data_IF_626022599205
#
_entry.id   IF_626022599205
#
_cell.length_a   1.000
_cell.length_b   1.000
_cell.length_c   1.000
_cell.angle_alpha   90.00
_cell.angle_beta   90.00
_cell.angle_gamma   90.00
#
_symmetry.space_group_name_H-M   'P 1'
#
loop_
_entity.id
_entity.type
_entity.pdbx_description
1 polymer ?
#
# COMPACT_ATOMS: atom_id res chain seq x y z
N UNK A 1 -17.55 -15.44 -63.61
CA UNK A 1 -17.33 -14.35 -64.58
C UNK A 1 -16.31 -13.20 -64.41
N UNK A 2 -15.00 -13.47 -64.00
CA UNK A 2 -13.79 -13.01 -63.64
C UNK A 2 -12.82 -13.20 -65.26
N UNK A 3 -12.72 -14.30 -66.18
CA UNK A 3 -11.91 -14.67 -67.13
C UNK A 3 -12.71 -13.86 -68.11
N UNK A 4 -13.54 -13.26 -68.70
CA UNK A 4 -14.25 -12.79 -69.65
C UNK A 4 -13.97 -11.56 -69.47
N UNK A 5 -14.26 -10.69 -68.67
CA UNK A 5 -13.55 -9.06 -68.04
C UNK A 5 -12.07 -8.98 -68.48
N UNK A 6 -11.48 -9.73 -67.90
CA UNK A 6 -9.76 -10.03 -68.19
C UNK A 6 -9.63 -10.28 -69.58
N UNK A 7 -10.15 -10.81 -70.64
CA UNK A 7 -10.18 -11.25 -72.06
C UNK A 7 -10.19 -10.34 -72.83
N UNK A 8 -11.27 -9.40 -72.41
CA UNK A 8 -11.90 -7.33 -73.05
C UNK A 8 -10.32 -6.57 -72.81
N UNK A 9 -10.10 -6.82 -71.43
CA UNK A 9 -9.23 -5.39 -70.86
C UNK A 9 -7.99 -5.21 -71.94
N UNK A 10 -7.35 -7.40 -71.96
CA UNK A 10 -5.85 -7.04 -72.59
C UNK A 10 -6.64 -6.73 -74.37
N UNK A 11 -7.39 -7.20 -75.03
CA UNK A 11 -7.66 -6.55 -76.31
C UNK A 11 -7.40 -5.26 -76.38
N UNK A 12 -8.10 -4.31 -75.37
CA UNK A 12 -7.93 -2.49 -75.64
C UNK A 12 -6.91 -2.22 -75.79
N UNK A 13 -5.51 -2.76 -75.60
CA UNK A 13 -4.48 -1.94 -75.42
C UNK A 13 -3.48 -2.82 -75.87
N UNK A 14 -3.57 -4.14 -76.79
CA UNK A 14 -3.10 -5.03 -78.00
C UNK A 14 -2.90 -3.86 -78.94
N UNK A 15 -3.78 -3.37 -79.64
CA UNK A 15 -3.16 -2.64 -81.06
C UNK A 15 -2.31 -1.57 -80.45
N UNK A 16 -2.24 -0.49 -80.10
CA UNK A 16 -1.30 0.45 -79.20
C UNK A 16 -0.06 -0.16 -79.17
N UNK A 17 0.29 -1.26 -78.10
CA UNK A 17 1.47 -1.74 -77.63
C UNK A 17 2.14 -2.32 -79.20
N UNK A 18 1.27 -2.84 -80.27
CA UNK A 18 1.93 -3.61 -81.46
C UNK A 18 2.14 -2.31 -82.46
N UNK A 19 1.91 -1.13 -82.60
CA UNK A 19 2.34 0.04 -82.96
C UNK A 19 3.43 0.70 -82.13
N UNK A 20 3.91 0.46 -81.01
CA UNK A 20 5.30 1.01 -80.44
C UNK A 20 4.71 2.05 -79.86
N UNK A 21 3.45 2.49 -79.90
CA UNK A 21 3.45 3.96 -79.19
C UNK A 21 3.13 3.81 -77.55
N UNK A 22 3.05 2.86 -77.28
CA UNK A 22 2.66 2.85 -75.71
C UNK A 22 3.61 2.70 -74.94
N UNK A 23 3.49 3.31 -73.81
CA UNK A 23 4.95 3.97 -72.84
C UNK A 23 4.45 2.81 -71.79
N UNK A 24 4.82 1.94 -70.82
CA UNK A 24 4.31 1.71 -69.70
C UNK A 24 4.86 2.68 -68.81
N UNK A 25 3.64 2.59 -67.71
CA UNK A 25 4.30 3.61 -66.84
C UNK A 25 3.83 2.50 -65.37
N UNK A 26 4.54 2.61 -64.23
CA UNK A 26 4.35 1.64 -63.22
C UNK A 26 3.08 2.56 -61.95
N UNK A 27 2.06 1.79 -61.41
CA UNK A 27 1.66 2.20 -60.46
C UNK A 27 2.02 2.52 -59.24
N UNK A 28 1.56 3.56 -58.79
CA UNK A 28 2.59 4.06 -57.14
C UNK A 28 1.95 3.20 -56.58
N UNK A 29 2.41 2.46 -55.58
CA UNK A 29 1.93 1.72 -54.33
C UNK A 29 1.68 3.09 -53.22
N UNK A 30 0.64 2.29 -53.00
CA UNK A 30 -0.05 2.84 -51.72
C UNK A 30 -1.27 3.96 -51.89
N UNK A 31 -1.20 3.83 -53.13
CA UNK A 31 -2.20 5.78 -53.43
C UNK A 31 -3.19 4.44 -54.51
N UNK A 32 -4.26 4.31 -53.98
CA UNK A 32 -5.64 3.84 -55.13
C UNK A 32 -7.35 5.12 -54.76
N UNK A 33 -7.73 5.18 -55.62
CA UNK A 33 -9.20 5.63 -55.40
C UNK A 33 -9.92 4.73 -53.85
N UNK A 34 -9.24 3.63 -54.46
CA UNK A 34 -10.16 2.64 -53.37
C UNK A 34 -9.22 2.53 -51.52
N UNK A 35 -8.25 2.52 -51.72
CA UNK A 35 -7.49 3.14 -50.51
C UNK A 35 -7.80 4.57 -49.86
N UNK A 36 -7.92 5.24 -50.77
CA UNK A 36 -8.67 6.58 -50.19
C UNK A 36 -10.22 6.84 -49.60
N UNK A 37 -11.02 5.65 -50.28
CA UNK A 37 -12.17 5.30 -50.21
C UNK A 37 -12.07 5.03 -48.89
N UNK A 38 -11.79 3.77 -49.13
CA UNK A 38 -11.22 3.18 -47.19
C UNK A 38 -11.06 3.51 -45.98
N UNK A 39 -10.10 4.72 -46.48
CA UNK A 39 -9.55 5.43 -45.45
C UNK A 39 -10.59 6.34 -44.81
N UNK A 40 -11.41 6.73 -45.88
CA UNK A 40 -12.97 7.86 -45.55
C UNK A 40 -13.84 7.18 -45.10
N UNK A 41 -14.08 5.59 -44.89
CA UNK A 41 -14.95 4.83 -44.68
C UNK A 41 -15.19 4.45 -43.25
N UNK A 42 -13.54 4.35 -43.24
CA UNK A 42 -12.91 3.66 -42.23
C UNK A 42 -13.97 4.28 -41.29
N UNK A 43 -13.85 5.17 -40.59
CA UNK A 43 -14.32 5.56 -39.63
C UNK A 43 -15.81 6.45 -39.58
N UNK A 44 -16.36 6.05 -40.57
CA UNK A 44 -17.84 6.46 -40.93
C UNK A 44 -18.80 6.87 -39.06
N UNK A 45 -18.33 5.73 -38.27
CA UNK A 45 -19.70 5.87 -37.29
C UNK A 45 -18.89 7.56 -36.28
N UNK A 46 -17.75 7.46 -36.80
CA UNK A 46 -17.35 9.04 -36.40
C UNK A 46 -17.66 10.23 -37.01
N UNK A 47 -17.56 10.21 -38.63
CA UNK A 47 -17.88 11.02 -38.90
C UNK A 47 -19.45 11.52 -38.65
N UNK A 48 -20.74 10.40 -38.40
CA UNK A 48 -22.29 10.22 -38.15
C UNK A 48 -22.10 11.39 -36.89
N UNK A 49 -21.03 10.63 -35.97
CA UNK A 49 -21.35 11.11 -34.34
C UNK A 49 -20.92 12.68 -34.57
N UNK A 50 -19.87 13.35 -34.72
CA UNK A 50 -19.03 14.59 -35.38
C UNK A 50 -20.27 14.99 -35.91
N UNK A 51 -21.63 14.92 -36.81
CA UNK A 51 -21.89 15.71 -37.46
C UNK A 51 -23.74 15.67 -36.49
N UNK A 52 -23.81 14.64 -35.62
CA UNK A 52 -25.35 14.50 -34.61
C UNK A 52 -24.59 15.71 -33.50
N UNK A 53 -23.89 15.63 -33.65
CA UNK A 53 -23.08 16.49 -32.09
C UNK A 53 -23.23 18.26 -32.69
N UNK A 54 -23.34 18.60 -33.89
CA UNK A 54 -22.87 19.71 -34.50
C UNK A 54 -24.77 20.08 -35.09
N UNK A 55 -25.80 19.29 -34.72
CA UNK A 55 -27.19 19.28 -35.13
C UNK A 55 -27.53 18.76 -36.11
N UNK A 56 -26.68 18.36 -36.95
CA UNK A 56 -27.30 17.91 -38.27
C UNK A 56 -28.57 16.19 -37.73
N UNK A 57 -29.21 16.03 -38.62
CA UNK A 57 -30.40 15.09 -38.47
C UNK A 57 -29.98 13.95 -38.82
N UNK A 58 -30.47 12.90 -38.30
CA UNK A 58 -30.37 11.16 -38.90
C UNK A 58 -30.35 10.86 -40.30
N UNK A 59 -31.20 11.50 -40.50
CA UNK A 59 -32.26 11.76 -42.09
C UNK A 59 -31.20 12.37 -43.15
N UNK A 60 -30.60 12.79 -42.69
CA UNK A 60 -29.76 13.84 -43.61
C UNK A 60 -28.30 13.21 -43.98
N UNK A 61 -27.93 12.26 -42.57
CA UNK A 61 -26.47 11.52 -42.87
C UNK A 61 -26.94 10.43 -43.70
N UNK A 62 -28.23 9.85 -43.52
CA UNK A 62 -28.29 8.59 -44.08
C UNK A 62 -28.46 7.05 -42.78
N UNK A 63 -28.53 7.49 -41.54
CA UNK A 63 -28.51 6.77 -40.94
C UNK A 63 -29.77 6.22 -39.83
N UNK A 64 -29.96 5.13 -39.47
CA UNK A 64 -31.45 4.84 -38.87
C UNK A 64 -31.46 5.23 -37.40
N UNK A 65 -32.36 5.06 -36.99
CA UNK A 65 -32.56 5.46 -35.63
C UNK A 65 -32.37 4.86 -34.62
N UNK A 66 -31.80 3.61 -34.93
CA UNK A 66 -31.30 2.66 -33.95
C UNK A 66 -29.98 3.06 -33.88
N UNK A 67 -29.31 2.98 -34.64
CA UNK A 67 -28.16 3.17 -35.32
C UNK A 67 -27.50 4.77 -34.41
N UNK A 68 -27.97 5.33 -34.64
CA UNK A 68 -28.13 7.02 -34.18
C UNK A 68 -27.98 6.70 -32.55
N UNK A 69 -29.08 5.78 -31.86
CA UNK A 69 -29.54 6.08 -30.63
C UNK A 69 -28.09 4.78 -29.99
N UNK A 70 -27.75 3.88 -30.33
CA UNK A 70 -26.51 2.85 -30.14
C UNK A 70 -25.24 3.66 -30.04
N UNK A 71 -25.40 4.85 -30.88
CA UNK A 71 -23.60 5.76 -30.97
C UNK A 71 -24.09 6.81 -30.37
N UNK A 72 -24.86 7.52 -29.45
CA UNK A 72 -25.28 8.03 -28.80
C UNK A 72 -24.86 7.48 -27.03
N UNK A 73 -25.52 6.22 -26.92
CA UNK A 73 -25.35 5.92 -25.57
C UNK A 73 -24.04 5.28 -25.92
N UNK A 74 -23.21 4.67 -26.94
CA UNK A 74 -21.59 4.32 -26.61
C UNK A 74 -20.90 5.49 -26.47
N UNK A 75 -21.09 7.30 -27.13
CA UNK A 75 -20.45 8.42 -26.79
C UNK A 75 -20.40 8.43 -24.80
N UNK A 76 -21.97 8.12 -24.28
CA UNK A 76 -22.29 8.85 -23.21
C UNK A 76 -21.42 7.45 -22.05
N UNK A 77 -21.00 5.85 -22.31
CA UNK A 77 -20.39 4.79 -21.81
C UNK A 77 -18.94 5.45 -21.98
N UNK A 78 -18.26 6.11 -23.30
CA UNK A 78 -16.98 6.52 -23.51
C UNK A 78 -16.45 7.71 -22.25
N UNK A 79 -17.21 8.71 -22.07
CA UNK A 79 -17.13 9.61 -21.27
C UNK A 79 -17.68 9.15 -19.87
N UNK A 80 -18.30 8.35 -19.76
CA UNK A 80 -18.59 7.84 -18.22
C UNK A 80 -17.54 7.11 -17.60
N UNK A 81 -16.59 6.36 -18.61
CA UNK A 81 -15.74 5.77 -18.65
C UNK A 81 -14.54 6.52 -18.39
N UNK A 82 -14.21 7.56 -19.04
CA UNK A 82 -13.14 8.42 -18.86
C UNK A 82 -13.09 9.25 -17.53
N UNK A 83 -14.58 9.54 -16.71
CA UNK A 83 -14.74 10.10 -15.66
C UNK A 83 -14.30 9.01 -14.56
N UNK A 84 -14.97 8.13 -14.85
CA UNK A 84 -13.99 7.02 -13.77
C UNK A 84 -13.03 6.90 -13.59
N UNK A 85 -12.38 6.72 -14.86
CA UNK A 85 -10.97 6.27 -14.82
C UNK A 85 -10.05 7.89 -13.78
N UNK A 86 -10.89 8.98 -14.01
CA UNK A 86 -10.22 9.94 -13.47
C UNK A 86 -10.11 9.86 -11.93
N UNK A 87 -11.43 9.28 -11.31
CA UNK A 87 -11.89 9.40 -10.15
C UNK A 87 -10.64 8.09 -9.58
N UNK A 88 -10.47 7.26 -10.27
CA UNK A 88 -9.86 6.10 -9.61
C UNK A 88 -8.38 6.48 -9.60
N UNK A 89 -7.72 7.18 -10.54
CA UNK A 89 -6.24 7.68 -10.22
C UNK A 89 -6.16 8.86 -8.88
N UNK A 90 -7.62 9.63 -8.85
CA UNK A 90 -7.21 10.47 -7.74
C UNK A 90 -7.67 9.73 -6.20
N UNK A 91 -8.25 8.43 -6.52
CA UNK A 91 -8.36 7.97 -5.51
C UNK A 91 -7.27 7.12 -5.18
N UNK A 92 -6.43 6.69 -6.36
CA UNK A 92 -5.38 5.71 -5.93
C UNK A 92 -3.74 6.92 -5.48
N UNK A 93 -4.06 7.98 -5.79
CA UNK A 93 -2.83 8.69 -5.31
C UNK A 93 -3.47 9.17 -3.36
N UNK A 94 -4.72 9.27 -3.41
CA UNK A 94 -5.18 9.82 -1.83
C UNK A 94 -4.97 8.28 -0.98
N UNK A 95 -4.82 7.28 -1.50
CA UNK A 95 -4.81 5.82 -0.85
C UNK A 95 -2.96 5.61 -0.28
N UNK A 96 -2.66 5.96 -1.26
CA UNK A 96 -1.18 6.33 -1.26
C UNK A 96 -0.67 7.30 -0.27
N UNK A 97 -1.09 8.24 -0.38
CA UNK A 97 -0.79 9.59 0.88
C UNK A 97 -1.47 8.81 1.95
N UNK A 98 -2.67 8.21 1.96
CA UNK A 98 -2.77 7.84 3.26
C UNK A 98 -2.13 6.77 4.27
N UNK A 99 -1.72 6.16 3.42
CA UNK A 99 -0.81 4.80 3.58
C UNK A 99 0.54 5.12 4.23
N UNK A 100 1.39 6.26 3.40
CA UNK A 100 2.23 7.12 4.01
C UNK A 100 1.94 7.44 4.81
N UNK A 101 0.83 8.31 5.38
CA UNK A 101 0.93 8.61 6.56
C UNK A 101 0.78 8.23 7.63
N UNK A 102 -0.06 7.14 7.69
CA UNK A 102 -0.89 6.10 8.56
C UNK A 102 1.31 5.31 8.99
N UNK A 103 1.57 4.97 8.15
CA UNK A 103 2.82 4.61 8.35
C UNK A 103 4.08 5.16 8.91
N UNK A 104 4.11 6.64 9.06
CA UNK A 104 4.89 7.48 9.73
C UNK A 104 3.92 7.53 11.42
N UNK A 105 2.67 7.39 10.94
CA UNK A 105 2.03 7.46 12.24
C UNK A 105 2.00 6.40 13.71
N UNK A 106 2.26 5.24 12.81
CA UNK A 106 2.64 4.34 13.12
C UNK A 106 4.14 3.90 14.02
N UNK A 107 5.15 4.63 12.98
CA UNK A 107 6.32 4.61 13.55
C UNK A 107 6.86 5.76 15.30
N UNK A 108 5.75 6.70 14.66
CA UNK A 108 5.69 7.51 16.30
C UNK A 108 5.35 7.27 17.26
N UNK A 109 4.32 6.37 17.53
CA UNK A 109 3.73 5.49 18.17
C UNK A 109 4.54 4.40 18.89
N UNK A 110 5.20 3.60 18.35
CA UNK A 110 5.95 2.52 18.56
C UNK A 110 7.45 2.97 19.36
N UNK A 111 8.00 4.67 18.63
CA UNK A 111 9.18 5.65 19.41
C UNK A 111 8.68 6.15 20.32
N UNK A 112 7.48 6.45 20.98
CA UNK A 112 7.10 7.35 22.09
C UNK A 112 6.58 6.38 23.16
N UNK A 113 6.93 4.77 22.70
CA UNK A 113 6.14 3.59 23.45
C UNK A 113 7.45 3.27 23.91
N UNK A 114 8.65 3.23 23.34
CA UNK A 114 9.89 2.73 23.58
C UNK A 114 10.46 3.68 24.08
N UNK A 115 10.21 5.02 24.37
CA UNK A 115 10.91 6.15 25.00
C UNK A 115 10.48 5.75 26.09
N UNK A 116 9.08 5.95 26.29
CA UNK A 116 8.20 5.73 27.80
C UNK A 116 8.82 4.76 28.71
N UNK A 117 8.85 3.63 27.57
CA UNK A 117 9.75 2.36 28.12
C UNK A 117 10.98 2.47 29.01
N UNK A 118 12.12 3.32 28.28
CA UNK A 118 13.00 3.70 28.32
C UNK A 118 13.37 4.13 29.57
N UNK A 119 12.75 5.42 29.50
CA UNK A 119 12.27 6.15 30.98
C UNK A 119 12.58 5.66 32.31
N UNK A 120 11.08 4.53 31.97
CA UNK A 120 10.40 4.08 33.13
C UNK A 120 11.39 3.09 33.53
N UNK A 121 12.38 2.59 32.76
CA UNK A 121 13.51 1.36 32.98
C UNK A 121 14.54 2.05 33.54
N UNK A 122 14.89 3.17 33.07
CA UNK A 122 16.16 4.22 33.66
C UNK A 122 15.54 4.58 35.28
N UNK A 123 14.45 5.00 35.67
CA UNK A 123 13.74 4.90 36.73
C UNK A 123 13.79 3.86 37.86
N UNK A 124 13.17 2.88 37.14
CA UNK A 124 13.58 1.52 37.47
C UNK A 124 14.85 1.32 38.58
N UNK A 125 15.70 1.24 37.32
CA UNK A 125 17.27 0.67 37.67
C UNK A 125 17.46 1.34 38.96
N UNK A 126 17.52 2.86 38.77
CA UNK A 126 17.91 4.06 39.87
C UNK A 126 17.38 3.57 41.14
N UNK A 127 16.58 3.49 41.47
CA UNK A 127 15.23 2.81 42.36
C UNK A 127 15.87 1.79 42.77
N UNK A 128 16.01 0.59 42.21
CA UNK A 128 17.02 -1.12 42.75
C UNK A 128 18.12 -0.74 43.69
N UNK A 129 18.81 -0.04 42.48
CA UNK A 129 20.37 0.50 42.75
C UNK A 129 19.85 0.91 44.32
N UNK A 130 19.58 1.97 44.30
CA UNK A 130 18.81 2.84 45.66
C UNK A 130 18.46 1.52 47.12
N UNK A 131 17.65 0.95 46.36
CA UNK A 131 17.20 0.09 47.66
C UNK A 131 18.18 -1.31 47.97
N UNK A 132 18.60 -1.64 46.54
CA UNK A 132 19.90 -2.23 46.94
C UNK A 132 21.02 -2.20 47.89
N UNK A 133 21.38 -0.72 47.72
CA UNK A 133 22.65 -0.14 48.92
C UNK A 133 21.61 0.27 50.37
N UNK A 134 20.86 0.12 50.55
CA UNK A 134 19.85 0.40 51.44
C UNK A 134 19.68 -1.11 52.37
N UNK A 135 19.78 -2.17 51.56
CA UNK A 135 19.44 -3.52 52.15
C UNK A 135 20.87 -4.14 52.48
N UNK A 136 21.56 -3.46 51.67
CA UNK A 136 23.56 -3.98 51.79
C UNK A 136 23.90 -3.45 53.06
N UNK A 137 23.46 -2.15 53.42
CA UNK A 137 23.88 -0.76 54.81
C UNK A 137 23.35 -1.88 55.51
N UNK A 138 22.09 -2.10 55.36
CA UNK A 138 21.38 -2.71 56.92
C UNK A 138 21.63 -4.15 57.07
N UNK A 139 21.97 -5.30 55.94
CA UNK A 139 22.79 -6.18 56.35
C UNK A 139 24.07 -6.05 56.97
N UNK A 140 24.68 -4.68 57.06
CA UNK A 140 26.18 -5.18 57.12
C UNK A 140 26.28 -4.29 58.01
N UNK A 141 25.51 -3.21 58.99
CA UNK A 141 25.28 -2.89 60.11
C UNK A 141 24.83 -4.07 61.00
N UNK A 142 23.99 -4.78 60.75
CA UNK A 142 23.57 -5.83 61.56
C UNK A 142 24.67 -6.75 62.18
N UNK A 143 25.52 -7.03 61.07
CA UNK A 143 26.52 -8.23 61.29
C UNK A 143 27.96 -7.20 62.04
N UNK A 144 28.00 -6.35 61.89
CA UNK A 144 28.87 -5.16 62.82
C UNK A 144 28.50 -4.98 63.96
N UNK A 145 26.95 -4.99 64.08
CA UNK A 145 26.72 -5.20 65.67
C UNK A 145 27.09 -6.63 66.48
N UNK A 146 26.03 -7.09 65.70
CA UNK A 146 26.16 -8.65 66.36
C UNK A 146 27.91 -9.40 66.29
N UNK A 147 29.34 -8.48 65.86
CA UNK A 147 30.28 -9.09 65.87
C UNK A 147 30.72 -8.08 67.22
N UNK A 148 30.69 -7.24 67.45
CA UNK A 148 30.64 -5.99 68.10
C UNK A 148 30.26 -6.71 69.60
N UNK A 149 28.83 -6.98 69.68
CA UNK A 149 28.05 -7.91 70.80
C UNK A 149 29.39 -8.99 71.28
N UNK A 150 29.52 -10.07 70.07
CA UNK A 150 30.04 -11.49 70.25
C UNK A 150 31.80 -10.79 70.70
N UNK A 151 31.92 -9.81 70.18
CA UNK A 151 33.70 -9.28 70.80
C UNK A 151 33.62 -8.69 72.65
N UNK A 152 32.29 -8.27 73.19
CA UNK A 152 31.66 -7.70 74.16
C UNK A 152 31.83 -9.43 74.97
N UNK A 153 30.86 -9.89 74.69
CA UNK A 153 30.65 -11.31 75.42
C UNK A 153 32.18 -11.77 75.81
N UNK A 154 32.82 -12.00 74.34
CA UNK A 154 34.20 -12.46 74.51
C UNK A 154 35.25 -11.53 75.14
N UNK A 155 34.84 -10.92 75.57
CA UNK A 155 35.66 -9.80 76.75
C UNK A 155 35.27 -10.06 78.13
N UNK A 156 34.07 -10.14 78.20
CA UNK A 156 33.86 -10.72 80.02
C UNK A 156 33.28 -11.89 80.41
N UNK A 157 33.49 -13.00 79.20
CA UNK A 157 33.56 -14.09 79.93
C UNK A 157 34.93 -14.83 79.48
N UNK A 158 36.06 -14.32 79.67
CA UNK A 158 37.19 -15.60 79.87
C UNK A 158 37.49 -15.68 81.30
N UNK A 159 37.47 -16.66 81.37
CA UNK A 159 37.75 -17.57 82.67
C UNK A 159 37.11 -17.19 84.02
N UNK A 160 36.20 -18.51 84.15
CA UNK A 160 36.12 -18.65 85.72
C UNK A 160 34.35 -19.68 85.66
N UNK A 161 34.37 -20.62 85.93
CA UNK A 161 33.51 -21.68 86.68
C UNK A 161 32.37 -21.49 86.38
N UNK A 162 31.64 -22.53 85.68
CA UNK A 162 30.49 -23.36 85.87
C UNK A 162 29.68 -22.74 86.86
N UNK A 163 28.38 -22.53 87.01
CA UNK A 163 27.36 -23.10 88.16
C UNK A 163 25.81 -23.35 87.14
N UNK A 164 25.44 -24.58 87.20
CA UNK A 164 24.37 -25.01 86.30
C UNK A 164 23.17 -24.56 87.60
N UNK A 165 22.36 -24.00 86.53
CA UNK A 165 21.25 -23.89 87.81
C UNK A 165 19.82 -24.29 86.46
N UNK A 166 19.45 -25.20 87.29
CA UNK A 166 17.98 -25.69 86.68
C UNK A 166 16.82 -24.86 87.88
N UNK A 167 15.72 -24.22 87.44
CA UNK A 167 14.69 -24.96 88.01
C UNK A 167 13.49 -24.16 87.14
N UNK A 168 12.64 -24.85 87.01
CA UNK A 168 11.41 -24.98 86.41
C UNK A 168 10.36 -24.12 87.34
N UNK A 169 9.34 -23.68 86.91
CA UNK A 169 7.99 -23.39 87.52
C UNK A 169 7.77 -22.18 86.68
N UNK A 170 5.89 -21.86 86.60
CA UNK A 170 5.23 -23.22 86.20
C UNK A 170 4.10 -21.62 86.10
N UNK A 171 2.68 -22.79 85.19
CA UNK A 171 1.32 -22.08 85.14
C UNK A 171 1.35 -21.74 83.75
N UNK A 172 0.36 -22.41 83.09
CA UNK A 172 -0.71 -22.49 82.33
C UNK A 172 -1.52 -20.71 82.11
N UNK A 173 -2.58 -20.77 81.37
CA UNK A 173 -3.16 -21.32 80.35
C UNK A 173 -4.07 -20.48 79.81
N UNK A 174 -4.21 -20.18 78.34
CA UNK A 174 -5.41 -20.68 77.55
C UNK A 174 -6.68 -20.22 77.69
N UNK A 175 -6.95 -18.59 76.96
CA UNK A 175 -8.52 -18.97 76.01
C UNK A 175 -8.71 -17.64 75.26
N UNK A 176 -9.29 -18.57 74.39
CA UNK A 176 -9.73 -17.60 73.06
C UNK A 176 -10.92 -16.54 72.95
N UNK A 177 -10.86 -15.41 72.24
CA UNK A 177 -11.86 -15.51 71.20
C UNK A 177 -10.99 -14.45 70.40
#
# INVERSE_FOLDING_TARGET
MTSLNRMHFYKMFVQVKSVGRFKETKRTDGISTSDVIMRIVKDYNEYVMRNLARGYTRKDLGVSYVKEKRLRVNMGFKKLREKVKKQQEMVGEKIQVVAKTACVHRNEWVENADRLVAGFLEMFEERCHKMGTNIRERIQEKLTKQKLIGLIYHRYHGDGDNDQYYYDDDTEEEYSD
#
